data_IF_434456427108
#
_entry.id   IF_434456427108
#
_cell.length_a   1.000
_cell.length_b   1.000
_cell.length_c   1.000
_cell.angle_alpha   90.00
_cell.angle_beta   90.00
_cell.angle_gamma   90.00
#
_symmetry.space_group_name_H-M   'P 1'
#
loop_
_entity.id
_entity.type
_entity.pdbx_description
1 polymer ?
#
# COMPACT_ATOMS: atom_id res chain seq x y z
N UNK A 1 5.93 11.27 -14.32
CA UNK A 1 5.20 10.86 -13.62
C UNK A 1 4.53 11.29 -13.27
N UNK A 2 3.49 12.31 -13.99
CA UNK A 2 2.23 12.98 -13.93
C UNK A 2 1.05 12.63 -14.13
N UNK A 3 0.73 11.58 -14.65
CA UNK A 3 -0.38 11.16 -14.20
C UNK A 3 -0.75 10.70 -12.95
N UNK A 4 0.35 10.02 -12.24
CA UNK A 4 0.17 10.05 -10.75
C UNK A 4 0.35 10.39 -9.91
N UNK A 5 0.60 12.11 -10.11
CA UNK A 5 0.76 13.15 -9.36
C UNK A 5 -1.18 13.71 -9.13
N UNK A 6 -0.99 14.06 -10.40
CA UNK A 6 -2.41 14.49 -10.62
C UNK A 6 -3.52 13.51 -9.51
N UNK A 7 -3.15 11.92 -10.10
CA UNK A 7 -4.60 11.25 -9.25
C UNK A 7 -3.95 11.30 -7.54
N UNK A 8 -2.88 11.42 -7.52
CA UNK A 8 -2.31 11.19 -5.81
C UNK A 8 -2.92 12.73 -5.24
N UNK A 9 -3.24 14.01 -5.96
CA UNK A 9 -3.25 15.12 -5.73
C UNK A 9 -4.77 15.38 -5.63
N UNK A 10 -5.71 14.30 -5.56
CA UNK A 10 -7.42 14.34 -6.46
C UNK A 10 -7.63 14.80 -7.34
N UNK A 11 -7.04 15.12 -8.32
CA UNK A 11 -7.39 16.10 -9.63
C UNK A 11 -7.65 15.23 -10.69
N UNK A 12 -7.49 14.24 -10.69
CA UNK A 12 -8.11 13.52 -11.81
C UNK A 12 -8.64 11.69 -11.15
N UNK A 13 -9.78 11.35 -11.81
CA UNK A 13 -10.30 9.90 -11.53
C UNK A 13 -9.06 8.94 -11.37
N UNK A 14 -9.30 7.70 -10.70
CA UNK A 14 -8.83 6.75 -11.59
C UNK A 14 -8.93 6.11 -12.75
N UNK A 15 -9.89 6.13 -12.88
CA UNK A 15 -10.67 5.80 -14.49
C UNK A 15 -10.11 6.72 -15.73
N UNK A 16 -9.84 7.71 -15.53
CA UNK A 16 -9.45 8.72 -16.38
C UNK A 16 -7.23 8.69 -16.02
N UNK A 17 -7.22 8.90 -14.98
CA UNK A 17 -5.69 8.50 -15.47
C UNK A 17 -5.25 7.22 -15.81
N UNK A 18 -5.95 6.07 -15.77
CA UNK A 18 -5.99 4.71 -16.60
C UNK A 18 -5.53 4.91 -18.08
N UNK A 19 -7.30 5.71 -18.37
CA UNK A 19 -7.43 5.72 -20.09
C UNK A 19 -6.29 6.53 -20.68
N UNK A 20 -6.24 7.67 -19.79
CA UNK A 20 -4.59 8.33 -21.04
C UNK A 20 -3.26 8.03 -20.07
N UNK A 21 -3.45 7.15 -20.05
CA UNK A 21 -1.51 6.80 -18.99
C UNK A 21 -1.19 5.22 -20.78
N UNK A 22 0.14 5.45 -20.83
CA UNK A 22 1.03 5.21 -21.83
C UNK A 22 1.38 3.73 -21.14
N UNK A 23 1.26 3.43 -20.14
CA UNK A 23 1.23 1.85 -19.54
C UNK A 23 0.05 1.94 -18.27
N UNK A 24 -0.80 1.19 -18.69
CA UNK A 24 -1.96 1.21 -17.42
C UNK A 24 -1.27 0.57 -16.57
N UNK A 25 -0.73 -0.60 -16.61
CA UNK A 25 0.34 -1.36 -15.48
C UNK A 25 0.87 -0.73 -14.72
N UNK A 26 1.51 -0.24 -15.55
CA UNK A 26 2.55 0.67 -14.75
C UNK A 26 2.34 1.75 -13.51
N UNK A 27 1.05 2.22 -14.60
CA UNK A 27 0.43 3.32 -13.67
C UNK A 27 -0.34 2.49 -12.21
N UNK A 28 -0.94 1.42 -12.52
CA UNK A 28 -1.37 0.56 -11.11
C UNK A 28 -1.04 0.00 -10.30
N UNK A 29 0.75 -0.21 -10.62
CA UNK A 29 1.81 -0.79 -9.82
C UNK A 29 1.95 0.99 -9.24
N UNK A 30 2.50 1.82 -9.44
CA UNK A 30 2.96 2.81 -9.13
C UNK A 30 1.74 3.82 -7.66
N UNK A 31 0.37 3.27 -8.35
CA UNK A 31 -0.73 3.61 -7.47
C UNK A 31 -0.90 2.73 -6.10
N UNK A 32 -0.10 1.79 -6.07
CA UNK A 32 -1.04 0.67 -5.62
C UNK A 32 0.55 0.78 -4.54
N UNK A 33 1.92 0.93 -5.05
CA UNK A 33 2.94 1.05 -3.86
C UNK A 33 3.02 2.21 -3.39
N UNK A 34 2.32 3.38 -4.08
CA UNK A 34 2.24 4.95 -3.05
C UNK A 34 1.27 4.44 -2.07
N UNK A 35 0.00 3.43 -2.43
CA UNK A 35 -0.73 3.70 -1.51
C UNK A 35 -0.70 2.79 -0.25
N UNK A 36 0.78 1.79 -0.52
CA UNK A 36 1.24 1.17 0.82
C UNK A 36 2.26 1.67 1.30
N UNK A 37 2.63 3.18 0.60
CA UNK A 37 3.70 3.63 1.63
C UNK A 37 3.31 5.16 2.20
N UNK A 38 2.05 5.34 2.39
CA UNK A 38 0.70 5.55 3.44
C UNK A 38 1.27 5.24 4.34
N UNK A 39 1.44 6.00 5.18
CA UNK A 39 1.87 5.14 7.23
C UNK A 39 0.30 4.76 7.66
N UNK A 40 -0.86 5.00 6.67
CA UNK A 40 -2.17 4.31 7.68
C UNK A 40 -1.87 3.19 6.72
N UNK A 41 -1.49 3.03 5.59
CA UNK A 41 -1.48 1.61 5.14
C UNK A 41 -1.11 0.69 6.15
N UNK A 42 0.30 0.93 5.84
CA UNK A 42 1.32 0.36 6.71
C UNK A 42 0.52 -0.06 8.18
N UNK A 43 0.24 0.71 8.68
CA UNK A 43 -0.45 0.80 10.56
C UNK A 43 -1.80 -0.13 9.90
N UNK A 44 -2.44 -0.18 9.06
CA UNK A 44 -3.37 -1.12 8.60
C UNK A 44 -3.21 -2.23 8.95
N UNK A 45 -1.90 -2.93 7.51
CA UNK A 45 -1.17 -3.74 7.29
C UNK A 45 -0.46 -4.54 8.57
N UNK A 46 -0.32 -4.06 9.27
CA UNK A 46 0.23 -4.62 10.80
C UNK A 46 -0.61 -4.34 11.78
N UNK A 47 -1.43 -3.88 11.98
CA UNK A 47 -2.48 -4.03 12.70
C UNK A 47 -2.79 -5.62 12.97
N UNK A 48 -3.28 -6.46 12.22
CA UNK A 48 -3.54 -7.80 12.21
C UNK A 48 -1.93 -8.70 12.71
N UNK A 49 -1.00 -8.18 12.22
CA UNK A 49 0.09 -8.92 12.87
C UNK A 49 0.41 -8.75 14.53
N UNK A 50 0.29 -9.31 15.12
CA UNK A 50 0.20 -9.77 16.86
C UNK A 50 1.23 -10.89 17.15
N UNK A 51 2.45 -9.92 17.05
CA UNK A 51 3.70 -11.22 18.06
C UNK A 51 3.21 -12.04 19.05
N UNK A 52 3.53 -12.91 18.56
CA UNK A 52 3.65 -14.20 19.54
C UNK A 52 4.56 -14.72 19.58
N UNK A 53 4.90 -14.11 20.84
CA UNK A 53 5.68 -14.35 22.32
C UNK A 53 5.39 -15.92 22.24
N UNK A 54 6.47 -16.40 21.63
CA UNK A 54 6.57 -18.09 22.33
C UNK A 54 6.70 -18.44 23.68
N UNK A 55 5.61 -18.44 24.59
CA UNK A 55 5.44 -18.75 25.99
C UNK A 55 6.19 -19.90 26.35
N UNK A 56 7.24 -20.74 25.87
CA UNK A 56 7.16 -22.21 25.74
C UNK A 56 8.37 -22.39 26.08
N UNK A 57 8.89 -22.24 27.61
CA UNK A 57 9.63 -23.64 28.08
C UNK A 57 9.61 -23.20 29.73
N UNK A 58 9.16 -23.50 29.92
CA UNK A 58 8.97 -24.02 31.64
C UNK A 58 9.44 -25.34 31.70
N UNK A 59 10.43 -25.51 32.41
CA UNK A 59 11.00 -27.07 32.57
C UNK A 59 11.79 -26.61 33.49
N UNK A 60 11.90 -26.98 34.69
CA UNK A 60 11.67 -27.51 35.85
C UNK A 60 12.81 -28.77 35.99
N UNK A 61 13.60 -28.23 36.52
CA UNK A 61 14.46 -28.89 37.42
C UNK A 61 15.70 -27.65 38.55
#
# INVERSE_FOLDING_TARGET
QALYDLYSAGEITYEDALAHADSPNDLRLMIKLGSESSADALDTATKGLTLQDDDGMKGGW
#
